data_IF_213206196553
#
_entry.id   IF_213206196553
#
_cell.length_a   1.000
_cell.length_b   1.000
_cell.length_c   1.000
_cell.angle_alpha   90.00
_cell.angle_beta   90.00
_cell.angle_gamma   90.00
#
_symmetry.space_group_name_H-M   'P 1'
#
loop_
_entity.id
_entity.type
_entity.pdbx_description
1 polymer ?
#
# COMPACT_ATOMS: atom_id res chain seq x y z
N UNK A 1 27.14 19.38 7.18
CA UNK A 1 25.74 19.37 7.20
C UNK A 1 24.88 18.83 5.96
N UNK A 2 25.14 18.34 4.73
CA UNK A 2 24.42 17.69 3.74
C UNK A 2 24.80 16.37 4.18
N UNK A 3 25.88 15.47 5.08
CA UNK A 3 25.71 14.59 4.92
C UNK A 3 24.66 13.76 6.37
N UNK A 4 24.37 15.10 7.36
CA UNK A 4 23.28 14.16 8.50
C UNK A 4 21.87 13.78 8.19
N UNK A 5 21.44 15.10 7.28
CA UNK A 5 20.29 14.67 6.65
C UNK A 5 19.84 13.18 5.38
N UNK A 6 20.63 12.88 5.34
CA UNK A 6 20.95 11.63 4.10
C UNK A 6 20.96 9.80 5.53
N UNK A 7 21.53 10.39 6.42
CA UNK A 7 21.63 9.17 7.14
C UNK A 7 20.51 9.43 8.33
N UNK A 8 19.80 10.53 8.49
CA UNK A 8 18.32 10.24 9.22
C UNK A 8 17.50 10.29 8.44
N UNK A 9 17.07 10.25 6.97
CA UNK A 9 16.28 9.73 6.26
C UNK A 9 16.15 8.22 5.98
N UNK A 10 17.75 7.74 5.29
CA UNK A 10 17.76 6.48 5.32
C UNK A 10 17.53 5.35 6.69
N UNK A 11 17.83 6.13 8.12
CA UNK A 11 17.03 6.07 9.11
C UNK A 11 15.62 5.70 9.43
N UNK A 12 15.02 6.71 9.40
CA UNK A 12 13.48 6.89 9.26
C UNK A 12 13.06 5.67 7.79
N UNK A 13 13.49 5.33 6.99
CA UNK A 13 13.28 4.61 5.83
C UNK A 13 13.04 3.31 6.87
N UNK A 14 14.32 2.96 7.08
CA UNK A 14 14.64 1.74 7.48
C UNK A 14 13.84 1.39 8.93
N UNK A 15 12.84 2.08 9.96
CA UNK A 15 12.39 1.84 10.92
C UNK A 15 11.34 2.25 10.52
N UNK A 16 10.49 2.50 9.34
CA UNK A 16 9.34 2.61 9.21
C UNK A 16 9.19 0.94 7.96
N UNK A 17 10.50 0.89 7.72
CA UNK A 17 10.22 -0.72 6.82
C UNK A 17 10.16 -1.86 8.09
N UNK A 18 11.01 -1.65 9.36
CA UNK A 18 11.07 -2.84 10.40
C UNK A 18 9.71 -2.50 10.92
N UNK A 19 9.10 -1.46 11.13
CA UNK A 19 7.86 -1.81 11.82
C UNK A 19 6.45 -2.51 11.01
N UNK A 20 6.43 -2.07 9.46
CA UNK A 20 5.57 -2.49 8.46
C UNK A 20 6.22 -4.24 8.63
N UNK A 21 7.30 -4.50 8.31
CA UNK A 21 7.38 -6.14 8.33
C UNK A 21 7.84 -6.73 9.72
N UNK A 22 7.14 -5.86 10.89
CA UNK A 22 7.66 -6.76 12.33
C UNK A 22 6.51 -7.96 11.87
N UNK A 23 7.51 -9.22 12.85
CA UNK A 23 6.41 -10.51 12.99
C UNK A 23 4.78 -10.37 13.37
N UNK A 24 4.51 -9.28 14.51
CA UNK A 24 3.70 -9.21 15.06
C UNK A 24 2.50 -8.77 14.28
N UNK A 25 3.04 -7.98 13.52
CA UNK A 25 2.01 -7.45 12.18
C UNK A 25 1.09 -8.16 11.49
N UNK A 26 1.77 -9.73 11.56
CA UNK A 26 0.88 -10.88 10.70
C UNK A 26 0.48 -12.02 11.68
N UNK A 27 0.74 -12.13 13.00
CA UNK A 27 0.21 -12.90 13.64
C UNK A 27 -1.30 -13.06 14.28
N UNK A 28 -1.31 -14.05 14.33
CA UNK A 28 -3.23 -14.50 14.67
C UNK A 28 -3.09 -14.25 16.45
N UNK A 29 -4.29 -13.76 16.66
CA UNK A 29 -4.21 -13.26 18.31
C UNK A 29 -4.45 -14.83 18.59
N UNK A 30 -4.03 -14.91 19.96
CA UNK A 30 -4.45 -15.98 20.62
C UNK A 30 -4.52 -15.78 22.33
N UNK A 31 -5.34 -16.45 23.19
CA UNK A 31 -5.74 -16.47 24.24
C UNK A 31 -5.64 -17.71 25.10
N UNK A 32 -5.14 -17.81 26.27
CA UNK A 32 -5.06 -18.79 27.20
C UNK A 32 -6.42 -18.80 28.57
N UNK A 33 -7.07 -18.95 27.94
CA UNK A 33 -8.22 -18.55 29.25
C UNK A 33 -10.00 -19.15 28.16
N UNK A 34 -10.59 -18.15 28.32
CA UNK A 34 -12.25 -18.62 28.38
C UNK A 34 -12.45 -17.96 27.79
N UNK A 35 -13.98 -17.58 26.87
CA UNK A 35 -14.95 -16.46 26.32
C UNK A 35 -15.21 -15.42 27.53
N UNK A 36 -15.34 -16.24 28.55
CA UNK A 36 -16.13 -15.77 29.89
C UNK A 36 -14.97 -14.86 30.32
N UNK A 37 -13.87 -15.47 30.88
CA UNK A 37 -12.51 -14.45 31.55
C UNK A 37 -12.15 -13.14 30.58
N UNK A 38 -12.42 -13.16 29.48
CA UNK A 38 -12.47 -12.19 28.26
C UNK A 38 -13.39 -11.08 28.50
N UNK A 39 -14.79 -11.64 28.33
CA UNK A 39 -15.86 -10.59 29.16
C UNK A 39 -16.04 -10.11 30.65
N UNK A 40 -15.64 -10.81 31.64
CA UNK A 40 -15.27 -10.19 32.31
C UNK A 40 -13.67 -9.08 32.62
N UNK A 41 -13.40 -9.27 31.86
CA UNK A 41 -12.14 -8.05 31.80
C UNK A 41 -11.94 -7.73 30.36
N UNK A 42 -12.57 -6.88 30.08
CA UNK A 42 -12.88 -6.05 28.61
C UNK A 42 -11.30 -5.40 28.29
N UNK A 43 -10.67 -4.92 29.55
CA UNK A 43 -8.86 -4.60 29.39
C UNK A 43 -8.35 -5.31 28.57
N UNK A 44 -8.08 -6.57 28.12
CA UNK A 44 -7.72 -7.30 27.75
C UNK A 44 -8.11 -7.38 26.20
N UNK A 45 -9.65 -7.41 26.33
CA UNK A 45 -10.12 -7.03 24.74
C UNK A 45 -9.40 -5.29 24.16
N UNK A 46 -9.38 -4.53 25.00
CA UNK A 46 -8.70 -3.08 24.56
C UNK A 46 -7.36 -3.51 24.38
N UNK A 47 -6.57 -4.32 24.64
CA UNK A 47 -4.76 -4.72 24.54
C UNK A 47 -5.05 -5.49 22.87
N UNK A 48 -5.67 -6.23 22.96
CA UNK A 48 -5.89 -6.20 21.50
C UNK A 48 -6.28 -5.84 20.39
N UNK A 49 -7.11 -5.17 20.41
CA UNK A 49 -7.34 -3.69 19.48
C UNK A 49 -5.83 -3.06 19.55
N UNK A 50 -5.68 -2.40 20.55
CA UNK A 50 -4.85 -1.77 20.66
C UNK A 50 -3.80 -2.06 19.63
N UNK A 51 -3.57 -3.53 20.23
CA UNK A 51 -2.03 -3.95 19.49
C UNK A 51 -2.37 -4.21 17.81
N UNK A 52 -3.82 -4.29 17.43
CA UNK A 52 -4.22 -4.36 15.79
C UNK A 52 -3.83 -3.28 15.56
N UNK A 53 -4.75 -2.02 15.99
CA UNK A 53 -4.09 -0.37 15.41
C UNK A 53 -2.80 -0.08 14.94
N UNK A 54 -2.12 -0.58 15.90
CA UNK A 54 -0.48 -0.37 16.40
C UNK A 54 0.54 -0.93 15.40
N UNK A 55 0.17 -2.20 15.33
CA UNK A 55 1.23 -3.17 14.66
C UNK A 55 0.40 -3.80 13.92
N UNK A 56 -0.62 -4.16 13.40
CA UNK A 56 -1.30 -4.90 12.16
C UNK A 56 -1.98 -3.40 11.15
N UNK A 57 -2.54 -2.75 11.61
CA UNK A 57 -3.44 -1.67 10.52
C UNK A 57 -2.66 -0.85 9.86
N UNK A 58 -1.20 -0.22 10.53
CA UNK A 58 -0.37 0.02 8.82
C UNK A 58 0.18 -0.39 8.18
N UNK A 59 0.21 -1.90 8.17
CA UNK A 59 0.47 -2.83 7.32
C UNK A 59 -0.33 -2.99 6.42
N UNK A 60 -1.41 -2.86 6.76
CA UNK A 60 -2.87 -3.43 5.73
C UNK A 60 -3.06 -1.67 5.18
N UNK A 61 -2.79 -0.88 5.80
CA UNK A 61 -3.48 0.46 5.16
C UNK A 61 -1.94 0.58 4.02
N UNK A 62 -0.76 0.20 4.08
CA UNK A 62 -0.24 0.64 3.26
C UNK A 62 -0.21 -0.64 2.39
N UNK A 63 -0.56 -2.06 2.45
CA UNK A 63 -0.90 -2.64 1.14
C UNK A 63 -2.07 -2.06 0.19
N UNK A 64 -3.31 -1.61 1.32
CA UNK A 64 -4.23 -0.76 0.32
C UNK A 64 -3.86 0.13 -0.57
N UNK A 65 -2.89 0.77 -0.22
CA UNK A 65 -2.39 2.04 -0.44
C UNK A 65 -1.68 1.73 -2.28
N UNK A 66 -0.56 0.42 -2.01
CA UNK A 66 -0.24 0.11 -2.77
C UNK A 66 -1.24 -0.77 -4.03
N UNK A 67 -2.06 -1.09 -3.40
CA UNK A 67 -3.09 -2.15 -4.56
C UNK A 67 -3.85 -0.16 -5.05
N UNK A 68 -4.24 0.36 -4.33
CA UNK A 68 -4.74 2.01 -5.32
C UNK A 68 -3.78 2.53 -5.80
N UNK A 69 -2.54 2.32 -6.19
CA UNK A 69 -1.08 3.02 -6.45
C UNK A 69 -0.99 3.85 -5.82
N UNK A 70 -1.35 4.13 -4.99
CA UNK A 70 -0.57 5.36 -4.16
C UNK A 70 0.89 4.66 -3.12
N UNK A 71 2.05 4.08 -4.34
CA UNK A 71 2.84 3.87 -3.74
C UNK A 71 4.03 4.65 -2.56
N UNK A 72 3.56 4.31 -1.28
CA UNK A 72 3.89 4.69 0.13
C UNK A 72 5.33 5.52 -0.23
N UNK A 73 6.65 4.59 -0.91
CA UNK A 73 7.96 4.70 -0.92
C UNK A 73 7.98 6.42 -2.21
N UNK A 74 7.03 6.01 -3.02
CA UNK A 74 7.58 7.40 -4.29
C UNK A 74 6.59 8.15 -3.77
N UNK A 75 5.73 8.05 -3.54
CA UNK A 75 4.69 9.40 -3.22
C UNK A 75 4.98 10.19 -1.99
N UNK A 76 5.81 9.72 -0.67
CA UNK A 76 5.36 10.60 0.43
C UNK A 76 7.14 11.36 1.09
N UNK A 77 7.39 10.28 0.43
CA UNK A 77 9.49 10.62 0.65
C UNK A 77 9.86 12.01 -0.07
N UNK A 78 10.32 12.93 -0.22
CA UNK A 78 11.04 13.89 -0.79
C UNK A 78 12.25 13.43 -1.22
N UNK A 79 12.49 12.76 -2.96
CA UNK A 79 13.70 12.19 -3.28
C UNK A 79 14.64 12.99 -3.45
N UNK A 80 14.06 15.01 -3.75
CA UNK A 80 15.24 16.08 -4.44
C UNK A 80 15.62 16.71 -3.00
N UNK A 81 16.90 17.28 -3.00
CA UNK A 81 17.09 18.06 -1.81
C UNK A 81 16.81 19.77 -2.39
N UNK A 82 16.92 20.33 -3.52
CA UNK A 82 16.93 21.46 -4.15
C UNK A 82 15.22 21.92 -4.56
N UNK A 83 14.75 22.63 -3.88
CA UNK A 83 13.36 23.07 -4.63
C UNK A 83 13.13 22.97 -6.12
N UNK A 84 14.06 23.58 -6.77
CA UNK A 84 14.10 24.00 -7.97
C UNK A 84 14.33 23.19 -8.64
N UNK A 85 14.67 21.55 -8.76
CA UNK A 85 14.81 20.67 -9.63
C UNK A 85 13.29 20.20 -9.88
N UNK A 86 13.06 19.08 -10.88
CA UNK A 86 11.52 18.55 -11.10
C UNK A 86 11.78 17.45 -10.16
N UNK A 87 10.32 17.32 -9.68
CA UNK A 87 10.22 16.29 -8.13
C UNK A 87 9.11 15.57 -9.08
N UNK A 88 9.10 14.60 -10.47
CA UNK A 88 8.26 13.81 -10.92
C UNK A 88 8.52 12.65 -10.19
N UNK A 89 7.53 12.01 -9.89
CA UNK A 89 7.16 10.69 -9.20
C UNK A 89 6.18 9.69 -10.82
N UNK A 90 6.53 8.78 -10.34
CA UNK A 90 6.06 7.94 -11.12
C UNK A 90 5.23 6.41 -9.99
N UNK A 91 4.31 6.27 -9.82
CA UNK A 91 3.62 5.16 -9.30
C UNK A 91 2.90 4.15 -10.18
N UNK A 92 3.62 3.02 -10.12
CA UNK A 92 3.24 1.71 -11.15
C UNK A 92 1.98 0.57 -10.65
N UNK A 93 0.91 0.52 -11.25
CA UNK A 93 -0.26 -0.56 -10.52
C UNK A 93 0.20 -2.11 -10.77
N UNK A 94 1.75 -2.07 -10.04
CA UNK A 94 1.68 -3.94 -10.07
C UNK A 94 0.64 -4.66 -9.34
N UNK A 95 0.99 -3.89 -8.38
CA UNK A 95 -0.17 -3.99 -6.87
C UNK A 95 -1.71 -4.76 -7.03
N UNK A 96 -2.17 -3.88 -8.15
CA UNK A 96 -3.48 -4.44 -8.57
C UNK A 96 -3.53 -5.23 -9.67
N UNK A 97 -2.69 -5.28 -10.61
CA UNK A 97 -2.36 -5.66 -11.76
C UNK A 97 -2.31 -7.10 -11.30
N UNK A 98 -1.27 -7.39 -10.00
CA UNK A 98 -1.00 -8.72 -9.70
C UNK A 98 -2.25 -9.41 -8.86
N UNK A 99 -3.51 -8.49 -8.19
CA UNK A 99 -3.80 -9.23 -7.33
C UNK A 99 -5.36 -9.45 -8.38
N UNK A 100 -5.58 -8.68 -9.27
CA UNK A 100 -6.49 -8.56 -10.44
C UNK A 100 -6.37 -9.68 -11.14
N UNK A 101 -5.15 -9.91 -11.49
CA UNK A 101 -4.84 -11.27 -12.48
C UNK A 101 -5.27 -12.78 -11.50
N UNK A 102 -4.62 -12.80 -10.02
CA UNK A 102 -5.09 -13.56 -8.98
C UNK A 102 -6.63 -14.14 -9.05
N UNK A 103 -7.09 -12.85 -8.04
CA UNK A 103 -8.76 -12.65 -8.03
C UNK A 103 -9.56 -13.55 -9.27
N UNK A 104 -8.88 -13.13 -10.50
CA UNK A 104 -9.63 -13.33 -11.64
C UNK A 104 -9.36 -15.05 -12.20
N UNK A 105 -8.03 -15.28 -11.96
CA UNK A 105 -8.00 -16.93 -12.13
C UNK A 105 -8.65 -17.45 -11.16
N UNK A 106 -8.63 -17.19 -9.77
CA UNK A 106 -9.40 -18.08 -9.09
C UNK A 106 -10.69 -18.17 -8.79
N UNK A 107 -11.26 -17.05 -9.10
CA UNK A 107 -12.50 -16.50 -8.91
C UNK A 107 -13.81 -16.03 -9.86
N UNK A 108 -12.51 -15.94 -11.06
CA UNK A 108 -13.36 -15.75 -12.66
C UNK A 108 -14.40 -16.93 -12.85
N UNK A 109 -14.73 -17.55 -11.91
CA UNK A 109 -15.48 -18.76 -12.73
C UNK A 109 -16.28 -19.24 -10.79
N UNK A 110 -17.64 -19.13 -11.09
CA UNK A 110 -17.92 -19.62 -9.87
C UNK A 110 -18.11 -20.79 -9.41
N UNK A 111 -17.75 -20.54 -7.90
CA UNK A 111 -17.46 -22.46 -6.93
C UNK A 111 -18.97 -23.23 -7.03
N UNK A 112 -18.51 -24.05 -7.79
CA UNK A 112 -19.72 -25.38 -7.86
C UNK A 112 -20.07 -25.69 -6.44
N UNK A 113 -21.26 -25.84 -5.62
CA UNK A 113 -21.20 -26.56 -4.68
C UNK A 113 -22.41 -27.55 -4.82
N UNK A 114 -22.02 -28.84 -4.37
CA UNK A 114 -22.85 -30.12 -4.97
C UNK A 114 -23.22 -30.81 -3.67
N UNK A 115 -24.72 -31.48 -3.90
CA UNK A 115 -24.93 -32.24 -2.80
C UNK A 115 -26.15 -33.07 -3.03
N UNK A 116 -25.72 -34.60 -2.81
CA UNK A 116 -26.53 -35.64 -3.53
C UNK A 116 -27.84 -35.72 -2.84
N UNK A 117 -28.34 -34.79 -2.27
CA UNK A 117 -29.70 -34.48 -1.64
C UNK A 117 -30.33 -33.54 -1.94
N UNK A 118 -31.48 -33.55 -2.61
CA UNK A 118 -32.63 -32.40 -3.84
C UNK A 118 -32.58 -31.42 -2.78
N UNK A 119 -33.17 -31.63 -1.69
CA UNK A 119 -33.23 -30.75 -0.60
C UNK A 119 -32.33 -29.71 0.01
N UNK A 120 -31.52 -30.12 -0.04
CA UNK A 120 -30.19 -29.96 0.46
C UNK A 120 -29.59 -28.58 -0.55
N UNK A 121 -29.67 -29.47 -1.78
CA UNK A 121 -29.14 -28.77 -2.96
C UNK A 121 -30.11 -27.17 -3.43
N UNK A 122 -31.28 -27.83 -2.58
CA UNK A 122 -32.41 -26.73 -3.17
C UNK A 122 -32.07 -24.89 -2.46
N UNK A 123 -31.97 -25.51 -1.06
CA UNK A 123 -31.29 -24.62 -0.04
C UNK A 123 -30.24 -23.85 -0.21
N UNK A 124 -29.18 -24.49 0.06
CA UNK A 124 -27.82 -24.52 -1.06
C UNK A 124 -28.37 -23.32 -2.04
N UNK A 125 -28.96 -23.07 -3.68
CA UNK A 125 -29.43 -22.42 -4.28
C UNK A 125 -30.13 -21.28 -3.81
N UNK A 126 -31.10 -21.84 -3.07
CA UNK A 126 -31.46 -20.10 -2.43
C UNK A 126 -30.40 -19.43 -1.71
N UNK A 127 -29.67 -20.04 -0.61
CA UNK A 127 -28.92 -19.13 0.53
C UNK A 127 -27.77 -18.53 -1.13
N UNK A 128 -27.04 -19.34 -1.89
CA UNK A 128 -26.69 -18.78 -2.93
C UNK A 128 -27.09 -17.38 -3.42
N UNK A 129 -28.14 -17.40 -4.19
CA UNK A 129 -28.83 -16.40 -4.77
C UNK A 129 -29.15 -15.65 -3.73
N UNK A 130 -30.20 -15.58 -2.71
CA UNK A 130 -29.63 -14.51 -1.87
C UNK A 130 -27.96 -13.49 -0.93
N UNK A 131 -27.14 -14.07 -1.39
CA UNK A 131 -26.54 -13.69 -0.96
C UNK A 131 -25.57 -13.20 -2.00
N UNK A 132 -25.69 -13.39 -3.54
CA UNK A 132 -24.87 -13.09 -4.37
C UNK A 132 -23.50 -13.71 -4.21
N UNK A 133 -23.30 -15.02 -3.72
CA UNK A 133 -21.99 -15.59 -3.17
C UNK A 133 -20.84 -15.52 -4.43
N UNK A 134 -21.00 -15.30 -5.58
CA UNK A 134 -19.94 -15.45 -6.32
C UNK A 134 -19.41 -13.93 -6.14
N UNK A 135 -20.36 -13.06 -5.93
CA UNK A 135 -19.59 -11.74 -6.17
C UNK A 135 -19.12 -11.76 -4.95
N UNK A 136 -19.43 -12.19 -3.56
CA UNK A 136 -18.88 -12.35 -2.82
C UNK A 136 -17.96 -12.67 -2.57
N UNK A 137 -17.53 -14.16 -2.81
CA UNK A 137 -16.95 -15.03 -3.27
C UNK A 137 -15.29 -13.90 -3.93
N UNK A 138 -15.59 -13.47 -4.96
CA UNK A 138 -14.54 -12.43 -5.49
C UNK A 138 -14.16 -11.49 -4.67
N UNK A 139 -15.25 -10.53 -4.00
CA UNK A 139 -14.80 -9.67 -2.86
C UNK A 139 -13.82 -10.08 -1.47
N UNK A 140 -13.67 -11.66 -0.94
CA UNK A 140 -12.87 -11.79 0.14
C UNK A 140 -11.92 -12.15 -0.62
N UNK A 141 -11.52 -12.65 -2.17
CA UNK A 141 -10.44 -12.91 -2.71
C UNK A 141 -9.60 -11.99 -2.97
N UNK A 142 -10.33 -10.56 -3.66
CA UNK A 142 -9.80 -9.75 -3.39
C UNK A 142 -9.23 -9.21 -2.00
N UNK A 143 -9.66 -9.18 -0.96
CA UNK A 143 -8.87 -8.80 0.49
C UNK A 143 -8.14 -10.00 0.50
N UNK A 144 -7.96 -11.54 -0.01
CA UNK A 144 -7.34 -12.40 0.32
C UNK A 144 -5.65 -11.92 0.11
N UNK A 145 -5.96 -11.53 -1.37
CA UNK A 145 -5.12 -11.27 -1.93
C UNK A 145 -4.29 -9.92 -2.07
N UNK A 146 -4.72 -8.63 -1.60
CA UNK A 146 -3.99 -7.71 -0.94
C UNK A 146 -3.55 -8.03 0.47
N UNK A 147 -4.56 -8.31 1.40
CA UNK A 147 -4.05 -8.15 3.11
C UNK A 147 -3.77 -9.54 3.64
N UNK A 148 -3.67 -10.45 2.98
CA UNK A 148 -3.32 -11.61 3.31
C UNK A 148 -4.39 -12.87 3.95
N UNK A 149 -5.25 -12.06 4.05
CA UNK A 149 -6.59 -12.63 5.15
C UNK A 149 -7.59 -11.82 4.47
N UNK A 150 -8.69 -12.55 5.06
CA UNK A 150 -10.19 -11.98 4.43
C UNK A 150 -11.35 -12.49 5.77
N UNK A 151 -12.42 -11.37 6.51
CA UNK A 151 -13.16 -11.64 7.00
C UNK A 151 -14.65 -11.82 6.72
N UNK A 152 -15.21 -12.85 6.51
CA UNK A 152 -16.56 -13.30 6.13
C UNK A 152 -17.48 -12.78 7.68
N UNK A 153 -18.38 -12.16 7.39
CA UNK A 153 -18.97 -11.81 8.62
C UNK A 153 -20.95 -12.51 8.42
N UNK A 154 -21.22 -13.60 9.14
CA UNK A 154 -22.36 -14.17 8.78
C UNK A 154 -23.58 -13.84 9.89
N UNK A 155 -24.80 -13.19 9.77
CA UNK A 155 -25.59 -12.69 10.35
C UNK A 155 -27.06 -12.93 9.94
N UNK A 156 -27.74 -13.25 11.08
CA UNK A 156 -29.42 -13.68 10.41
C UNK A 156 -30.36 -11.69 10.79
N UNK A 157 -30.41 -11.58 9.78
CA UNK A 157 -31.22 -10.02 9.70
C UNK A 157 -32.94 -10.37 9.96
N UNK A 158 -33.17 -8.78 9.65
CA UNK A 158 -34.60 -8.39 10.98
C UNK A 158 -35.87 -9.98 9.93
N UNK A 159 -35.46 -9.99 8.88
CA UNK A 159 -36.43 -11.20 8.46
C UNK A 159 -36.07 -12.90 8.34
N UNK A 160 -35.16 -12.67 9.29
CA UNK A 160 -34.47 -14.45 9.61
C UNK A 160 -34.21 -14.88 8.40
N UNK A 161 -33.34 -14.32 7.36
CA UNK A 161 -32.46 -14.68 6.58
C UNK A 161 -30.69 -14.93 6.76
N UNK A 162 -30.20 -15.40 6.03
CA UNK A 162 -28.81 -15.61 6.59
C UNK A 162 -28.51 -14.75 5.79
N UNK A 163 -27.16 -13.77 6.08
CA UNK A 163 -26.75 -12.79 5.10
C UNK A 163 -25.32 -12.97 5.08
N UNK A 164 -24.52 -12.79 4.35
CA UNK A 164 -22.99 -12.88 4.50
C UNK A 164 -22.56 -11.91 3.76
N UNK A 165 -21.43 -10.89 5.08
CA UNK A 165 -20.80 -9.94 4.66
C UNK A 165 -19.71 -9.65 4.59
N UNK A 166 -18.78 -9.29 3.54
CA UNK A 166 -17.29 -8.83 4.18
C UNK A 166 -16.75 -8.18 5.66
N UNK A 167 -15.92 -8.39 5.80
CA UNK A 167 -16.13 -7.54 7.12
C UNK A 167 -13.86 -7.11 6.72
N UNK A 168 -13.96 -5.56 7.07
CA UNK A 168 -12.49 -5.28 7.07
C UNK A 168 -11.50 -5.49 7.34
N UNK A 169 -10.45 -6.22 6.94
CA UNK A 169 -9.60 -6.52 7.83
C UNK A 169 -8.79 -5.59 8.59
N UNK A 170 -8.93 -4.44 8.45
CA UNK A 170 -8.23 -3.10 9.49
C UNK A 170 -8.84 -2.67 10.45
N UNK A 171 -10.35 -3.35 10.29
CA UNK A 171 -11.32 -3.14 11.67
C UNK A 171 -11.46 -4.28 12.35
N UNK A 172 -11.10 -5.73 12.09
CA UNK A 172 -11.75 -6.90 12.46
C UNK A 172 -10.87 -8.03 12.72
N UNK A 173 -10.65 -8.57 14.04
CA UNK A 173 -10.01 -9.85 13.84
C UNK A 173 -10.61 -10.77 15.07
N UNK A 174 -10.16 -11.84 14.90
CA UNK A 174 -10.07 -13.23 15.48
C UNK A 174 -9.37 -13.27 16.20
N UNK A 175 -9.53 -13.79 17.84
CA UNK A 175 -9.12 -14.52 19.05
C UNK A 175 -9.09 -15.92 19.00
N UNK A 176 -7.95 -16.38 19.14
CA UNK A 176 -8.35 -18.26 18.78
C UNK A 176 -7.94 -18.46 20.20
N UNK A 177 -8.07 -19.62 20.75
CA UNK A 177 -7.65 -20.25 21.82
C UNK A 177 -5.99 -20.98 21.78
N UNK A 178 -5.48 -21.29 22.40
CA UNK A 178 -4.15 -22.25 22.21
C UNK A 178 -3.65 -23.07 21.89
N UNK A 179 -5.33 -23.78 21.77
CA UNK A 179 -5.21 -25.25 21.57
C UNK A 179 -4.51 -25.58 20.18
N UNK A 180 -4.62 -27.02 19.55
CA UNK A 180 -3.60 -27.50 18.18
C UNK A 180 -4.49 -27.02 17.54
N UNK A 181 -6.07 -27.27 17.46
CA UNK A 181 -7.40 -27.14 16.79
C UNK A 181 -7.55 -25.77 16.47
N UNK A 182 -6.88 -24.50 16.96
CA UNK A 182 -7.26 -23.25 17.22
C UNK A 182 -8.49 -22.78 17.04
N UNK A 183 -9.72 -23.30 17.94
CA UNK A 183 -10.50 -22.74 18.34
C UNK A 183 -11.15 -21.06 18.43
N UNK A 184 -11.86 -21.08 17.63
CA UNK A 184 -12.11 -19.09 17.24
C UNK A 184 -12.84 -19.44 19.11
N UNK A 185 -12.72 -17.95 19.80
CA UNK A 185 -13.09 -18.09 21.16
C UNK A 185 -14.07 -16.42 20.89
N UNK A 186 -13.43 -15.37 20.12
CA UNK A 186 -14.26 -14.46 19.98
C UNK A 186 -13.93 -13.82 18.43
N UNK A 187 -14.49 -13.13 18.29
CA UNK A 187 -14.37 -12.12 16.96
C UNK A 187 -14.83 -10.39 17.14
N UNK A 188 -13.09 -9.63 16.83
CA UNK A 188 -14.06 -8.31 17.10
C UNK A 188 -13.65 -7.59 16.13
N UNK A 189 -15.09 -6.86 16.13
CA UNK A 189 -14.86 -5.67 14.96
C UNK A 189 -15.22 -4.34 15.59
N UNK A 190 -14.98 -3.11 15.44
CA UNK A 190 -14.70 -1.51 15.69
C UNK A 190 -14.08 -0.89 14.99
N UNK A 191 -14.83 0.59 14.75
CA UNK A 191 -15.33 1.53 13.62
C UNK A 191 -15.14 2.08 14.57
N UNK A 192 -14.40 3.51 13.99
CA UNK A 192 -14.58 5.11 14.26
C UNK A 192 -16.32 6.00 14.27
N UNK A 193 -16.80 6.01 14.77
CA UNK A 193 -18.05 6.61 14.42
C UNK A 193 -18.11 8.29 14.05
N UNK A 194 -18.54 8.50 12.98
CA UNK A 194 -18.84 9.60 13.05
C UNK A 194 -20.02 10.71 14.25
N UNK A 195 -19.57 11.80 14.31
CA UNK A 195 -20.86 12.75 15.26
C UNK A 195 -21.58 13.46 14.64
N UNK A 196 -22.97 13.61 15.00
CA UNK A 196 -23.78 14.34 14.19
C UNK A 196 -22.92 15.61 13.94
N UNK A 197 -22.25 16.77 15.10
CA UNK A 197 -21.62 17.69 14.88
C UNK A 197 -20.41 17.74 13.76
N UNK A 198 -20.10 16.99 12.94
CA UNK A 198 -19.00 16.82 11.64
C UNK A 198 -19.78 17.05 10.60
N UNK A 199 -21.20 17.05 10.10
CA UNK A 199 -21.70 17.66 9.54
C UNK A 199 -21.17 18.80 8.43
N UNK A 200 -20.37 19.68 9.21
CA UNK A 200 -19.91 20.89 9.09
C UNK A 200 -18.32 19.99 8.26
N UNK A 201 -17.48 20.26 7.36
CA UNK A 201 -16.57 19.81 6.92
C UNK A 201 -15.29 20.51 7.39
N UNK A 202 -15.15 20.46 8.48
CA UNK A 202 -14.86 20.86 9.47
C UNK A 202 -13.98 19.94 10.44
N UNK A 203 -12.75 19.21 10.51
CA UNK A 203 -12.43 18.55 11.53
C UNK A 203 -12.89 18.09 12.59
N UNK A 204 -13.64 18.00 13.20
CA UNK A 204 -13.83 18.20 14.31
C UNK A 204 -14.00 16.38 14.20
N UNK A 205 -12.82 15.39 14.88
CA UNK A 205 -12.92 13.95 14.51
C UNK A 205 -13.31 13.72 16.02
N UNK A 206 -14.30 13.28 15.82
CA UNK A 206 -15.35 11.94 16.79
C UNK A 206 -14.50 11.05 17.40
N UNK A 207 -14.04 10.98 18.11
CA UNK A 207 -12.84 10.00 18.65
C UNK A 207 -13.34 8.23 19.24
N UNK A 208 -14.99 8.64 19.08
CA UNK A 208 -15.89 7.39 19.75
C UNK A 208 -15.19 6.55 18.76
N UNK A 209 -14.92 5.49 19.27
CA UNK A 209 -15.32 3.91 18.59
C UNK A 209 -16.51 2.97 19.18
N UNK A 210 -17.04 2.37 17.89
CA UNK A 210 -18.20 1.32 18.52
C UNK A 210 -17.26 -0.03 18.29
N UNK A 211 -17.29 -0.85 19.30
CA UNK A 211 -16.83 -2.17 19.38
C UNK A 211 -18.00 -3.58 19.32
N UNK A 212 -17.71 -4.17 18.26
CA UNK A 212 -18.81 -5.42 18.79
C UNK A 212 -17.84 -6.27 18.68
N UNK A 213 -18.20 -7.11 20.14
CA UNK A 213 -17.61 -8.53 20.37
C UNK A 213 -18.58 -9.52 20.23
N UNK A 214 -17.90 -10.61 18.99
CA UNK A 214 -19.22 -11.72 18.79
C UNK A 214 -18.52 -13.13 19.29
N UNK A 215 -19.00 -13.46 20.44
CA UNK A 215 -18.87 -15.15 20.65
C UNK A 215 -19.86 -16.17 19.88
N UNK A 216 -19.68 -17.19 20.16
CA UNK A 216 -20.41 -18.29 19.87
C UNK A 216 -22.13 -18.48 20.35
N UNK A 217 -22.33 -17.44 21.44
CA UNK A 217 -23.52 -17.56 22.06
C UNK A 217 -24.52 -16.00 21.65
N UNK A 218 -23.61 -14.74 21.94
CA UNK A 218 -23.94 -13.49 21.22
C UNK A 218 -23.03 -12.69 21.06
N UNK A 219 -23.70 -11.19 20.65
CA UNK A 219 -23.00 -9.97 20.14
C UNK A 219 -23.15 -9.18 21.25
N UNK A 220 -22.19 -8.71 22.06
CA UNK A 220 -21.25 -7.87 23.25
C UNK A 220 -21.64 -6.44 22.43
N UNK A 221 -22.32 -5.28 22.71
CA UNK A 221 -21.76 -3.81 22.06
C UNK A 221 -21.50 -2.75 22.79
N UNK A 222 -20.07 -2.43 22.71
CA UNK A 222 -18.88 -1.54 23.39
C UNK A 222 -18.82 -0.62 22.08
N UNK A 223 -18.39 0.72 23.73
CA UNK A 223 -18.09 1.61 23.07
C UNK A 223 -16.60 2.48 23.75
N UNK A 224 -16.01 3.36 23.08
CA UNK A 224 -14.66 3.95 23.68
C UNK A 224 -14.84 4.79 22.99
N UNK A 225 -14.13 6.17 24.09
CA UNK A 225 -14.21 7.90 23.82
C UNK A 225 -12.81 7.49 23.31
N UNK A 226 -11.46 7.08 23.19
CA UNK A 226 -10.28 7.28 22.65
C UNK A 226 -9.69 6.25 22.30
N UNK A 227 -8.67 6.23 21.29
CA UNK A 227 -8.00 5.04 20.66
C UNK A 227 -7.00 4.74 21.90
N UNK A 228 -6.41 6.12 23.01
CA UNK A 228 -5.21 6.05 23.59
C UNK A 228 -5.79 5.63 25.12
N UNK A 229 -7.25 5.50 25.29
CA UNK A 229 -7.78 4.56 26.51
C UNK A 229 -9.00 4.41 26.25
N UNK A 230 -8.79 3.20 25.50
CA UNK A 230 -10.04 1.72 25.24
C UNK A 230 -10.53 1.19 26.29
N UNK A 231 -11.41 2.52 27.33
CA UNK A 231 -12.16 2.26 28.25
C UNK A 231 -13.63 1.57 27.44
N UNK A 232 -13.75 0.34 27.77
CA UNK A 232 -14.39 0.01 27.00
C UNK A 232 -16.08 0.25 27.77
N UNK A 233 -16.88 0.87 27.66
CA UNK A 233 -18.22 1.25 27.99
C UNK A 233 -19.14 -0.04 27.26
N UNK A 234 -20.40 -0.38 27.91
CA UNK A 234 -21.47 -1.22 27.05
C UNK A 234 -22.14 -0.17 27.06
N UNK A 235 -22.36 -0.51 25.13
CA UNK A 235 -23.75 0.89 24.49
C UNK A 235 -24.70 0.21 24.61
N UNK A 236 -25.58 -1.14 24.23
CA UNK A 236 -26.67 -1.81 24.62
C UNK A 236 -26.34 -2.59 24.79
N UNK A 237 -27.34 -3.49 25.21
CA UNK A 237 -27.74 -4.82 25.79
C UNK A 237 -27.00 -5.93 24.63
N UNK A 238 -26.19 -7.16 24.97
CA UNK A 238 -25.95 -8.54 24.14
C UNK A 238 -27.36 -8.78 23.65
N UNK A 239 -27.09 -9.51 21.78
CA UNK A 239 -27.90 -9.73 21.20
C UNK A 239 -27.38 -11.11 21.03
N UNK A 240 -28.05 -12.36 21.84
CA UNK A 240 -28.10 -13.47 21.66
C UNK A 240 -28.14 -14.06 19.95
N UNK A 241 -27.51 -15.37 19.67
CA UNK A 241 -27.93 -15.79 18.32
C UNK A 241 -27.84 -17.02 18.19
N UNK A 242 -28.34 -17.94 17.82
CA UNK A 242 -28.21 -19.67 17.64
C UNK A 242 -27.33 -19.68 16.79
N UNK A 243 -26.30 -19.27 16.18
CA UNK A 243 -25.03 -19.98 15.25
C UNK A 243 -24.68 -21.31 16.25
N UNK A 244 -24.49 -21.17 17.16
CA UNK A 244 -23.62 -21.84 17.93
C UNK A 244 -22.18 -21.79 17.75
N UNK A 245 -21.15 -20.69 17.27
CA UNK A 245 -20.54 -20.60 17.06
C UNK A 245 -20.31 -19.51 16.83
N UNK A 246 -18.18 -19.05 16.72
CA UNK A 246 -18.08 -17.43 16.35
C UNK A 246 -18.77 -17.04 14.58
N UNK A 247 -19.22 -15.90 14.62
CA UNK A 247 -20.11 -16.05 13.35
C UNK A 247 -18.92 -15.19 12.04
N UNK A 248 -18.03 -14.58 12.64
CA UNK A 248 -16.69 -14.04 11.47
C UNK A 248 -15.60 -15.04 11.40
N UNK A 249 -15.76 -15.71 10.55
CA UNK A 249 -14.86 -16.89 9.60
C UNK A 249 -13.16 -15.60 9.19
N UNK A 250 -12.43 -16.31 9.73
CA UNK A 250 -11.06 -15.85 9.44
C UNK A 250 -10.94 -16.65 7.71
N UNK A 251 -10.16 -16.21 6.73
CA UNK A 251 -9.26 -16.74 5.55
C UNK A 251 -8.38 -15.88 5.89
N UNK A 252 -7.25 -17.19 5.27
CA UNK A 252 -5.72 -16.68 5.06
C UNK A 252 -5.54 -17.78 3.60
N UNK A 253 -4.41 -15.94 2.74
CA UNK A 253 -4.05 -16.37 2.66
C UNK A 253 -2.84 -17.33 1.80
N UNK A 254 -2.43 -17.57 2.78
CA UNK A 254 -1.27 -18.31 3.05
C UNK A 254 -0.92 -18.79 4.67
N UNK A 255 -0.36 -19.05 4.85
CA UNK A 255 0.67 -19.77 6.51
C UNK A 255 0.54 -18.87 6.82
N UNK A 256 1.29 -17.77 5.94
CA UNK A 256 2.32 -16.25 6.88
C UNK A 256 1.18 -15.28 6.60
N UNK A 257 -0.35 -15.61 6.16
CA UNK A 257 -0.85 -14.27 5.94
C UNK A 257 -0.94 -13.10 5.58
N UNK A 258 0.08 -13.39 4.44
CA UNK A 258 0.67 -12.35 3.63
C UNK A 258 -0.11 -12.68 1.82
N UNK A 259 -0.04 -11.33 1.70
CA UNK A 259 -0.80 -10.86 0.46
C UNK A 259 0.32 -11.01 -0.94
N UNK A 260 -0.54 -11.54 -1.73
CA UNK A 260 0.32 -12.12 -3.47
C UNK A 260 1.39 -11.15 -3.65
N UNK A 261 1.56 -9.71 -3.60
CA UNK A 261 2.05 -8.91 -4.14
C UNK A 261 3.10 -8.31 -3.34
N UNK A 262 2.84 -8.41 -1.79
CA UNK A 262 3.81 -8.25 -0.95
C UNK A 262 5.13 -8.46 -1.22
N UNK A 263 5.54 -9.46 -1.05
CA UNK A 263 6.70 -9.80 -1.15
C UNK A 263 7.65 -9.44 -2.60
N UNK A 264 7.26 -8.34 -3.15
CA UNK A 264 7.34 -7.84 -4.75
C UNK A 264 7.34 -6.48 -4.52
N UNK A 265 7.30 -5.93 -3.32
CA UNK A 265 6.87 -4.19 -3.56
C UNK A 265 8.43 -3.38 -3.07
N UNK A 266 9.27 -4.31 -2.69
CA UNK A 266 10.68 -3.50 -2.88
C UNK A 266 11.15 -3.47 -4.34
N UNK A 267 10.60 -4.47 -5.19
CA UNK A 267 11.16 -4.35 -6.40
C UNK A 267 9.78 -3.28 -7.27
N UNK A 268 8.81 -3.59 -6.69
CA UNK A 268 8.16 -1.98 -7.69
C UNK A 268 8.74 -1.14 -7.19
N UNK A 269 8.37 -0.46 -5.95
CA UNK A 269 9.43 0.87 -5.49
C UNK A 269 11.31 0.87 -6.20
N UNK A 270 11.97 -0.17 -6.42
CA UNK A 270 12.94 -0.23 -7.62
C UNK A 270 12.26 0.81 -8.79
N UNK A 271 11.52 -0.16 -9.34
CA UNK A 271 10.77 0.28 -10.42
C UNK A 271 10.46 1.93 -10.55
N UNK A 272 9.75 1.97 -9.36
CA UNK A 272 8.82 3.80 -9.83
C UNK A 272 10.43 4.18 -9.26
N UNK A 273 11.34 4.15 -8.53
CA UNK A 273 12.07 4.68 -8.62
C UNK A 273 13.30 5.12 -9.99
N UNK A 274 13.77 4.11 -10.99
CA UNK A 274 14.25 4.17 -11.74
C UNK A 274 13.09 4.97 -12.97
N UNK A 275 11.87 4.86 -12.97
CA UNK A 275 11.18 5.81 -13.72
C UNK A 275 11.01 7.02 -13.41
N UNK A 276 11.11 7.40 -11.83
CA UNK A 276 10.91 8.66 -11.93
C UNK A 276 12.14 9.76 -11.54
N UNK A 277 13.45 8.86 -11.56
CA UNK A 277 14.76 9.53 -12.18
C UNK A 277 14.66 9.66 -13.85
N UNK A 278 14.38 8.71 -14.62
CA UNK A 278 13.81 8.94 -16.04
C UNK A 278 13.64 10.57 -16.38
N UNK A 279 11.66 10.18 -15.72
CA UNK A 279 11.36 11.43 -16.15
C UNK A 279 11.93 12.86 -14.94
N UNK A 280 12.59 12.63 -14.26
CA UNK A 280 13.33 14.06 -13.96
C UNK A 280 14.26 14.03 -14.34
N UNK A 281 15.03 13.09 -14.91
CA UNK A 281 16.30 13.58 -16.05
C UNK A 281 15.97 13.92 -16.99
N UNK A 282 14.63 13.66 -18.00
CA UNK A 282 14.03 14.28 -19.04
C UNK A 282 14.01 15.65 -19.21
N UNK A 283 13.27 16.30 -17.31
CA UNK A 283 12.62 17.17 -17.52
C UNK A 283 14.00 18.47 -16.84
N UNK A 284 14.74 18.00 -16.50
CA UNK A 284 15.97 18.39 -15.85
C UNK A 284 16.67 18.62 -17.48
N UNK A 285 17.09 17.98 -18.62
CA UNK A 285 17.70 18.26 -19.71
C UNK A 285 17.72 19.95 -20.37
N UNK A 286 16.83 20.47 -19.66
CA UNK A 286 17.07 21.75 -20.27
C UNK A 286 17.54 22.67 -19.08
N UNK A 287 18.36 22.42 -18.14
CA UNK A 287 19.25 22.97 -17.14
C UNK A 287 21.41 22.35 -17.61
N UNK A 288 21.64 22.25 -18.76
CA UNK A 288 23.20 22.43 -19.05
C UNK A 288 23.30 23.66 -18.38
N UNK A 289 24.55 23.23 -18.12
CA UNK A 289 25.38 24.32 -17.58
C UNK A 289 26.37 24.31 -18.63
N UNK A 290 26.37 26.02 -18.76
CA UNK A 290 27.54 26.55 -19.90
C UNK A 290 29.07 26.47 -19.52
N UNK A 291 30.26 25.54 -19.42
CA UNK A 291 31.55 25.63 -19.53
C UNK A 291 31.90 26.28 -20.07
N UNK A 292 32.65 27.38 -19.57
CA UNK A 292 33.53 28.87 -20.07
C UNK A 292 34.84 28.31 -19.83
N UNK A 293 35.71 27.97 -20.73
CA UNK A 293 36.96 27.88 -20.43
C UNK A 293 37.28 29.11 -21.21
N UNK A 294 38.76 29.69 -20.12
CA UNK A 294 39.05 30.58 -20.57
C UNK A 294 38.87 32.06 -19.50
N UNK A 295 39.97 33.11 -19.74
CA UNK A 295 39.49 34.52 -19.12
C UNK A 295 38.73 35.06 -19.40
N UNK A 296 37.51 35.08 -19.59
CA UNK A 296 36.50 35.86 -19.80
C UNK A 296 35.68 37.17 -19.01
N UNK A 297 35.66 37.93 -19.73
CA UNK A 297 35.61 39.22 -18.68
C UNK A 297 33.83 39.64 -18.94
N UNK A 298 32.93 38.43 -17.93
CA UNK A 298 31.62 38.86 -18.36
C UNK A 298 31.01 39.99 -17.45
N UNK A 299 30.47 40.98 -18.07
CA UNK A 299 29.24 41.86 -17.56
C UNK A 299 28.09 41.07 -17.48
N UNK A 300 27.62 42.04 -16.08
CA UNK A 300 25.93 40.90 -15.89
C UNK A 300 25.12 41.43 -17.37
N UNK A 301 25.44 42.74 -17.76
CA UNK A 301 24.42 43.56 -18.51
C UNK A 301 24.41 42.75 -20.17
N UNK A 302 25.84 42.73 -20.68
CA UNK A 302 25.93 41.67 -21.92
C UNK A 302 25.52 40.52 -21.63
N UNK A 303 26.06 39.47 -20.68
CA UNK A 303 25.36 38.08 -20.36
C UNK A 303 23.84 38.24 -20.48
N UNK A 304 23.04 39.26 -20.29
CA UNK A 304 21.33 39.23 -19.89
C UNK A 304 21.16 39.65 -21.51
N UNK A 305 21.30 40.59 -22.44
CA UNK A 305 21.58 40.52 -23.60
C UNK A 305 21.75 39.30 -24.39
N UNK A 306 22.74 38.79 -24.20
CA UNK A 306 23.04 37.70 -24.93
C UNK A 306 22.49 36.56 -24.86
N UNK A 307 21.64 36.63 -23.94
CA UNK A 307 20.56 35.19 -23.17
C UNK A 307 19.46 35.96 -23.94
N UNK A 308 19.04 37.38 -23.67
CA UNK A 308 17.82 37.32 -24.67
C UNK A 308 17.45 37.20 -26.52
N UNK A 309 18.61 37.38 -27.05
CA UNK A 309 19.04 37.56 -27.90
C UNK A 309 19.30 35.86 -28.19
N UNK A 310 19.49 35.19 -27.29
CA UNK A 310 19.74 33.59 -27.49
C UNK A 310 21.60 33.45 -28.42
N UNK A 311 22.32 34.49 -28.26
CA UNK A 311 23.52 34.19 -28.80
C UNK A 311 24.67 34.19 -27.80
N UNK A 312 25.48 33.51 -27.98
CA UNK A 312 26.90 33.95 -26.83
C UNK A 312 28.18 34.23 -27.59
N UNK A 313 28.40 35.48 -27.64
CA UNK A 313 29.61 35.57 -27.99
C UNK A 313 30.99 35.85 -27.27
N UNK A 314 31.50 34.97 -27.06
CA UNK A 314 32.80 34.93 -26.36
C UNK A 314 34.02 35.62 -27.25
N UNK A 315 34.47 36.94 -26.36
CA UNK A 315 36.11 37.12 -26.79
C UNK A 315 37.22 36.76 -26.14
N UNK A 316 38.13 36.52 -26.92
CA UNK A 316 39.53 36.10 -26.35
C UNK A 316 39.99 37.01 -25.83
N UNK A 317 40.74 37.12 -24.56
CA UNK A 317 41.47 37.91 -23.80
C UNK A 317 42.77 38.01 -24.53
N UNK A 318 43.24 39.52 -24.90
CA UNK A 318 43.78 39.93 -25.52
C UNK A 318 45.65 39.66 -24.42
N UNK A 319 46.26 39.09 -24.91
CA UNK A 319 48.11 39.27 -24.02
C UNK A 319 48.65 39.93 -24.42
N UNK A 320 49.14 41.23 -24.28
CA UNK A 320 50.50 41.79 -24.40
C UNK A 320 51.78 41.03 -24.08
N UNK A 321 52.60 40.66 -25.35
CA UNK A 321 53.34 40.01 -25.14
C UNK A 321 55.00 41.43 -24.86
N UNK A 322 56.31 41.26 -24.56
CA UNK A 322 57.36 41.46 -24.34
C UNK A 322 57.47 42.05 -25.42
N UNK A 323 57.40 41.99 -26.51
CA UNK A 323 57.55 42.36 -27.31
C UNK A 323 56.45 43.47 -28.23
N UNK A 324 55.36 43.94 -27.29
CA UNK A 324 54.01 44.76 -27.75
C UNK A 324 53.33 43.98 -29.12
N UNK A 325 53.56 42.91 -29.35
CA UNK A 325 52.58 41.60 -29.60
C UNK A 325 51.47 41.37 -29.18
N UNK A 326 50.04 41.79 -29.65
CA UNK A 326 49.27 41.66 -29.01
C UNK A 326 48.89 39.85 -29.54
N UNK A 327 48.59 38.83 -28.73
CA UNK A 327 48.37 37.64 -28.70
C UNK A 327 46.99 37.22 -28.66
N UNK A 328 45.90 36.37 -29.06
CA UNK A 328 44.51 36.27 -28.61
C UNK A 328 44.69 35.10 -27.30
N UNK A 329 44.09 35.18 -26.86
CA UNK A 329 43.71 33.97 -26.15
C UNK A 329 43.02 32.85 -26.28
N UNK A 330 42.50 31.82 -26.03
CA UNK A 330 42.28 30.42 -26.07
C UNK A 330 40.78 30.33 -25.02
N UNK A 331 39.95 31.16 -26.08
CA UNK A 331 38.68 30.79 -25.16
C UNK A 331 37.22 29.40 -26.14
N UNK A 332 37.05 28.95 -25.33
CA UNK A 332 36.44 27.49 -25.87
C UNK A 332 35.09 27.31 -24.53
N UNK A 333 33.80 27.13 -25.31
CA UNK A 333 33.01 26.78 -24.32
C UNK A 333 31.96 25.85 -25.16
N UNK A 334 31.49 24.92 -24.02
CA UNK A 334 30.65 24.00 -24.25
C UNK A 334 29.38 23.80 -23.32
N UNK A 335 28.84 23.25 -23.64
CA UNK A 335 27.46 22.62 -22.65
C UNK A 335 27.73 21.59 -22.14
N UNK A 336 27.64 21.26 -20.54
CA UNK A 336 28.01 19.74 -20.00
C UNK A 336 26.31 19.56 -19.61
N UNK A 337 26.21 18.77 -19.83
CA UNK A 337 24.87 18.04 -19.65
C UNK A 337 25.40 16.60 -18.72
N UNK A 338 24.55 15.91 -17.70
CA UNK A 338 24.83 14.96 -17.33
C UNK A 338 24.51 13.82 -18.39
N UNK A 339 25.28 12.70 -19.02
CA UNK A 339 24.65 11.93 -19.99
C UNK A 339 23.96 10.56 -19.05
N UNK A 340 23.49 10.28 -20.00
CA UNK A 340 21.97 9.37 -19.21
C UNK A 340 21.95 8.05 -20.02
N UNK A 341 22.25 7.27 -19.45
CA UNK A 341 22.52 5.59 -20.14
C UNK A 341 21.39 4.82 -19.88
N UNK A 342 20.23 6.03 -20.97
CA UNK A 342 18.81 5.72 -21.45
C UNK A 342 18.76 3.84 -22.03
N UNK A 343 19.84 2.97 -22.12
CA UNK A 343 19.73 1.68 -22.95
C UNK A 343 19.98 0.50 -21.42
N UNK A 344 21.30 1.26 -20.15
CA UNK A 344 20.76 0.66 -19.04
C UNK A 344 20.42 1.15 -18.61
N UNK A 345 19.33 1.80 -18.37
CA UNK A 345 18.11 2.38 -17.37
C UNK A 345 16.93 1.28 -17.55
N UNK A 346 16.95 1.19 -19.10
CA UNK A 346 15.48 0.15 -19.95
C UNK A 346 15.64 -0.95 -19.65
N UNK A 347 17.61 -1.03 -19.86
CA UNK A 347 17.35 -2.92 -19.33
C UNK A 347 17.26 -2.68 -17.98
N UNK A 348 17.40 -2.15 -16.88
CA UNK A 348 17.12 -2.32 -15.61
C UNK A 348 16.13 -2.29 -15.56
N UNK A 349 14.48 -1.40 -16.36
CA UNK A 349 13.72 -1.45 -15.45
C UNK A 349 12.90 -2.48 -15.88
N UNK A 350 13.02 -3.77 -17.43
CA UNK A 350 12.47 -4.64 -18.08
C UNK A 350 12.86 -5.52 -17.04
N UNK A 351 14.17 -5.81 -16.58
CA UNK A 351 14.62 -7.16 -15.73
C UNK A 351 13.71 -6.65 -14.40
N UNK A 352 13.63 -5.37 -13.80
CA UNK A 352 13.10 -5.33 -12.60
C UNK A 352 11.22 -5.78 -12.90
N UNK A 353 10.49 -6.02 -13.27
CA UNK A 353 9.13 -5.67 -14.09
C UNK A 353 8.91 -7.53 -14.41
N UNK A 354 10.67 -8.05 -15.08
CA UNK A 354 10.02 -9.69 -15.23
C UNK A 354 10.40 -10.43 -13.70
N UNK A 355 11.42 -9.52 -12.99
CA UNK A 355 11.44 -10.62 -11.82
C UNK A 355 10.34 -9.92 -10.81
N UNK A 356 9.49 -9.14 -10.76
CA UNK A 356 8.09 -8.99 -10.47
C UNK A 356 7.18 -9.97 -11.14
N UNK A 357 7.18 -10.39 -12.13
CA UNK A 357 5.99 -11.23 -13.07
C UNK A 357 6.52 -12.41 -12.54
N UNK A 358 7.91 -13.18 -12.55
CA UNK A 358 8.70 -14.32 -12.55
C UNK A 358 8.23 -14.70 -10.88
N UNK A 359 8.20 -14.11 -9.70
CA UNK A 359 8.26 -13.94 -8.26
C UNK A 359 6.46 -14.51 -8.08
N UNK A 360 5.95 -13.31 -8.33
CA UNK A 360 4.31 -13.42 -8.56
C UNK A 360 3.92 -14.37 -8.89
N UNK A 361 4.34 -15.23 -9.91
CA UNK A 361 3.65 -15.92 -10.77
C UNK A 361 2.74 -15.21 -12.18
N UNK A 362 2.40 -14.55 -12.33
CA UNK A 362 1.64 -13.62 -13.28
C UNK A 362 2.41 -13.57 -14.54
N UNK A 363 1.37 -13.25 -15.45
CA UNK A 363 1.96 -13.36 -16.87
C UNK A 363 2.43 -11.89 -16.98
N UNK A 364 3.57 -11.88 -18.12
CA UNK A 364 3.51 -10.61 -18.93
C UNK A 364 3.19 -10.08 -19.62
N UNK A 365 1.67 -9.44 -19.59
CA UNK A 365 1.28 -8.98 -21.01
C UNK A 365 1.72 -8.56 -22.08
N UNK A 366 3.00 -8.15 -21.96
CA UNK A 366 4.08 -6.69 -22.25
C UNK A 366 4.95 -7.74 -23.66
N UNK A 367 4.85 -9.09 -23.02
CA UNK A 367 6.03 -10.33 -23.34
C UNK A 367 5.23 -10.52 -24.83
N UNK A 368 5.77 -10.43 -26.14
CA UNK A 368 5.88 -10.61 -27.46
C UNK A 368 5.55 -11.99 -27.23
N UNK A 369 5.97 -12.85 -26.78
CA UNK A 369 5.61 -14.31 -26.71
C UNK A 369 5.02 -14.93 -26.10
N UNK A 370 3.69 -13.92 -25.06
CA UNK A 370 2.82 -14.06 -24.44
C UNK A 370 1.60 -14.09 -25.47
N UNK A 371 1.22 -13.39 -26.72
CA UNK A 371 0.32 -12.86 -27.58
C UNK A 371 0.19 -14.42 -29.21
N UNK A 372 1.51 -14.77 -29.14
CA UNK A 372 1.61 -15.59 -30.43
C UNK A 372 1.28 -17.55 -29.74
N UNK A 373 0.96 -17.59 -29.22
CA UNK A 373 0.98 -18.81 -28.95
C UNK A 373 -0.44 -20.19 -28.06
N UNK A 374 -1.92 -19.46 -27.52
CA UNK A 374 -2.73 -19.75 -26.66
C UNK A 374 -3.89 -19.04 -27.88
N UNK A 375 -3.73 -19.59 -29.11
CA UNK A 375 -5.02 -19.77 -29.94
C UNK A 375 -5.27 -20.91 -30.29
N UNK A 376 -5.79 -22.23 -29.36
CA UNK A 376 -5.98 -23.70 -29.24
C UNK A 376 -6.74 -23.99 -28.31
#
# INVERSE_FOLDING_TARGET
MAHVNNFERDLERRQMRDEIYRRDAVETYKYDGTVQDLLDNPNDISDFIRHHLEAQVPRLQMLDDYYQGLNFNIMRNKRRREKHLADNRAAHDFASYITDFINGYCFGHAIQVQSDKEMTQSKLNELHSLNDVDSHNRSLGLDLSIFGRAYEYIIRNQKDEVRFYKSDPRNTFVIYDTSVEKNSLMAIRYWKVATEDSVELTEVESNIYYVDVITDKATYFYEAKSVTNLELSERKPPEAHSFGKVTITEFSNNEKRRGDFEKVIPLIDLYDEAQSDTANYMSDLNDAMLLIKGNVDLNEEVATLQKEANVFHLAPPEYATVDDKVTEGNVDALYIYKQYDVSGVESYKTRIAKDIHTLTNTPDMTDENFGGQQSG
#
